data_IF_411780066567
#
_entry.id   IF_411780066567
#
_cell.length_a   1.000
_cell.length_b   1.000
_cell.length_c   1.000
_cell.angle_alpha   90.00
_cell.angle_beta   90.00
_cell.angle_gamma   90.00
#
_symmetry.space_group_name_H-M   'P 1'
#
loop_
_entity.id
_entity.type
_entity.pdbx_description
1 polymer ?
#
# COMPACT_ATOMS: atom_id res chain seq x y z
N UNK A 1 3.68 -25.81 4.93
CA UNK A 1 3.76 -24.36 5.79
C UNK A 1 4.07 -24.60 6.70
N UNK A 2 4.25 -25.95 7.86
CA UNK A 2 3.98 -25.98 9.55
C UNK A 2 6.09 -25.64 9.60
N UNK A 3 7.19 -26.07 8.53
CA UNK A 3 8.12 -25.95 9.40
C UNK A 3 9.37 -25.04 8.82
N UNK A 4 8.76 -23.69 8.29
CA UNK A 4 9.32 -22.57 7.53
C UNK A 4 10.39 -21.92 8.66
N UNK A 5 10.33 -21.85 9.98
CA UNK A 5 11.40 -21.47 11.10
C UNK A 5 12.25 -22.18 12.16
N UNK A 6 13.48 -22.25 11.06
CA UNK A 6 13.94 -22.59 12.41
C UNK A 6 14.41 -21.48 13.14
N UNK A 7 14.73 -21.41 14.02
CA UNK A 7 14.39 -20.50 15.09
C UNK A 7 15.02 -19.08 14.46
N UNK A 8 14.42 -17.89 13.85
CA UNK A 8 15.14 -16.59 13.17
C UNK A 8 15.38 -16.17 14.05
N UNK A 9 16.25 -16.82 15.40
CA UNK A 9 17.17 -16.12 16.27
C UNK A 9 16.70 -14.74 17.17
N UNK A 10 15.03 -14.66 16.80
CA UNK A 10 14.55 -13.67 17.49
C UNK A 10 14.23 -13.42 18.95
N UNK A 11 14.65 -14.71 19.71
CA UNK A 11 15.34 -14.71 21.16
C UNK A 11 16.58 -15.04 21.19
N UNK A 12 17.47 -15.05 20.29
CA UNK A 12 18.73 -15.78 20.24
C UNK A 12 19.46 -14.59 21.49
N UNK A 13 20.07 -15.19 22.74
CA UNK A 13 20.31 -14.60 23.82
C UNK A 13 21.80 -14.08 23.37
N UNK A 14 22.17 -14.35 22.01
CA UNK A 14 23.58 -13.50 21.92
C UNK A 14 23.41 -12.40 20.97
N UNK A 15 22.07 -11.95 20.45
CA UNK A 15 21.92 -10.73 19.61
C UNK A 15 21.03 -9.46 20.26
N UNK A 16 19.98 -9.96 21.40
CA UNK A 16 19.24 -8.94 22.26
C UNK A 16 20.65 -8.86 23.64
N UNK A 17 21.46 -7.83 23.05
CA UNK A 17 22.40 -6.98 23.63
C UNK A 17 21.75 -5.45 24.51
N UNK A 18 22.50 -5.26 25.70
CA UNK A 18 21.94 -3.96 26.10
C UNK A 18 22.17 -2.34 25.23
N UNK A 19 23.49 -3.06 24.09
CA UNK A 19 24.13 -1.65 23.05
C UNK A 19 23.50 -1.11 21.58
N UNK A 20 22.11 -2.84 21.43
CA UNK A 20 21.47 -2.82 20.37
C UNK A 20 20.27 -2.60 20.55
N UNK A 21 19.96 -1.39 19.82
CA UNK A 21 18.49 -1.15 19.71
C UNK A 21 17.49 -2.20 18.71
N UNK A 22 16.23 -2.64 19.73
CA UNK A 22 15.43 -2.96 19.07
C UNK A 22 14.76 -2.62 17.68
N UNK A 23 15.49 -1.22 17.42
CA UNK A 23 15.08 -0.70 15.36
C UNK A 23 15.89 -1.72 15.15
N UNK A 24 17.30 -1.74 15.52
CA UNK A 24 18.28 -2.18 14.53
C UNK A 24 18.00 -3.92 14.28
N UNK A 25 17.53 -4.56 15.55
CA UNK A 25 17.15 -5.98 15.49
C UNK A 25 15.98 -6.13 14.65
N UNK A 26 15.03 -5.37 14.69
CA UNK A 26 13.94 -6.00 13.61
C UNK A 26 14.14 -5.51 11.99
N UNK A 27 15.13 -3.97 11.86
CA UNK A 27 15.69 -4.16 10.56
C UNK A 27 16.58 -5.37 9.91
N UNK A 28 17.34 -6.04 11.00
CA UNK A 28 18.61 -6.86 10.53
C UNK A 28 17.53 -8.44 10.07
N UNK A 29 15.96 -8.69 11.18
CA UNK A 29 15.30 -9.99 10.95
C UNK A 29 14.58 -9.48 9.48
N UNK A 30 14.15 -8.30 9.28
CA UNK A 30 13.86 -8.08 7.86
C UNK A 30 14.45 -8.74 6.84
N UNK A 31 15.92 -7.63 6.77
CA UNK A 31 17.03 -8.60 6.10
C UNK A 31 17.13 -9.58 5.71
N UNK A 32 17.31 -10.46 6.68
CA UNK A 32 17.39 -11.83 6.75
C UNK A 32 16.33 -12.55 6.22
N UNK A 33 14.77 -12.17 6.19
CA UNK A 33 14.21 -12.68 5.62
C UNK A 33 13.63 -12.52 4.16
N UNK A 34 13.84 -11.27 3.89
CA UNK A 34 14.02 -10.98 2.85
C UNK A 34 15.09 -11.85 1.66
N UNK A 35 16.29 -12.51 2.36
CA UNK A 35 17.24 -12.69 1.80
C UNK A 35 16.81 -14.57 1.54
N UNK A 36 16.07 -15.26 2.59
CA UNK A 36 15.26 -16.08 2.09
C UNK A 36 14.05 -16.26 1.29
N UNK A 37 13.42 -15.29 1.05
CA UNK A 37 12.17 -15.32 0.02
C UNK A 37 12.86 -14.97 -1.18
N UNK A 38 14.47 -13.73 -1.25
CA UNK A 38 14.60 -14.32 -2.67
C UNK A 38 15.12 -15.51 -3.45
N UNK A 39 15.64 -16.28 -2.61
CA UNK A 39 16.43 -17.22 -2.53
C UNK A 39 14.91 -18.37 -2.93
N UNK A 40 14.10 -18.49 -2.23
CA UNK A 40 12.54 -19.67 -2.09
C UNK A 40 12.19 -18.96 -3.82
N UNK A 41 11.67 -17.86 -3.84
CA UNK A 41 11.51 -17.39 -4.93
C UNK A 41 12.39 -17.26 -6.07
N UNK A 42 13.40 -17.79 -6.39
CA UNK A 42 14.12 -17.90 -7.60
C UNK A 42 13.90 -19.44 -7.61
N UNK A 43 14.00 -19.95 -7.00
CA UNK A 43 13.41 -21.36 -7.05
C UNK A 43 12.55 -21.66 -7.72
N UNK A 44 11.33 -20.72 -7.28
CA UNK A 44 9.46 -20.75 -7.25
C UNK A 44 9.87 -20.34 -8.71
N UNK A 45 10.57 -19.49 -9.21
CA UNK A 45 10.66 -19.00 -10.82
C UNK A 45 11.03 -19.88 -11.95
N UNK A 46 12.11 -20.82 -10.94
CA UNK A 46 13.04 -21.90 -12.42
C UNK A 46 12.01 -23.08 -12.19
N UNK A 47 11.11 -23.45 -11.72
CA UNK A 47 10.70 -24.55 -11.44
C UNK A 47 9.23 -23.79 -12.43
N UNK A 48 8.88 -22.58 -12.32
CA UNK A 48 7.65 -22.24 -12.87
C UNK A 48 7.67 -21.78 -14.43
N UNK A 49 9.21 -21.79 -14.64
CA UNK A 49 9.63 -21.37 -15.75
C UNK A 49 9.54 -22.18 -16.82
N UNK A 50 10.27 -24.18 -16.09
CA UNK A 50 10.67 -24.88 -16.80
C UNK A 50 8.80 -25.99 -17.05
N UNK A 51 8.08 -25.12 -15.90
CA UNK A 51 6.71 -25.96 -16.19
C UNK A 51 5.83 -25.48 -17.61
N UNK A 52 6.51 -23.98 -17.40
CA UNK A 52 5.85 -23.58 -18.46
C UNK A 52 6.40 -23.72 -19.94
N UNK A 53 7.69 -24.13 -19.94
CA UNK A 53 8.05 -24.63 -21.29
C UNK A 53 7.59 -25.54 -21.30
N UNK A 54 7.36 -26.75 -21.06
CA UNK A 54 6.50 -28.11 -20.96
C UNK A 54 5.18 -28.04 -21.85
N UNK A 55 4.27 -26.71 -20.71
CA UNK A 55 2.87 -26.74 -21.14
C UNK A 55 2.74 -26.11 -22.59
N UNK A 56 4.18 -25.41 -23.29
CA UNK A 56 4.28 -24.97 -24.73
C UNK A 56 4.25 -25.91 -25.28
N UNK A 57 5.75 -27.10 -25.41
CA UNK A 57 6.08 -27.70 -25.82
C UNK A 57 4.92 -28.68 -26.40
N UNK A 58 4.04 -29.08 -24.81
CA UNK A 58 3.22 -30.02 -25.01
C UNK A 58 1.70 -29.23 -26.07
N UNK A 59 1.73 -27.95 -26.02
CA UNK A 59 0.59 -27.37 -26.42
C UNK A 59 1.28 -27.76 -28.63
N UNK A 60 2.41 -27.03 -28.60
CA UNK A 60 2.86 -27.36 -30.01
C UNK A 60 2.61 -28.57 -30.26
N UNK A 61 2.92 -29.56 -29.65
CA UNK A 61 2.64 -31.24 -30.48
C UNK A 61 1.15 -31.72 -30.39
N UNK A 62 0.18 -31.02 -29.40
CA UNK A 62 -1.04 -31.49 -29.36
C UNK A 62 -1.49 -30.89 -30.40
N UNK A 63 -1.11 -29.82 -31.17
CA UNK A 63 -1.50 -28.97 -32.28
C UNK A 63 -1.25 -29.45 -33.52
N UNK A 64 -0.19 -29.79 -33.04
CA UNK A 64 0.43 -30.96 -34.53
C UNK A 64 -0.64 -31.92 -34.85
N UNK A 65 -0.36 -32.85 -33.81
CA UNK A 65 -1.49 -34.02 -34.07
C UNK A 65 -2.93 -33.76 -34.37
N UNK A 66 -3.49 -32.50 -33.82
CA UNK A 66 -4.98 -31.77 -34.22
C UNK A 66 -4.79 -31.69 -35.59
N UNK A 67 -3.58 -31.08 -36.37
CA UNK A 67 -4.01 -30.50 -37.62
C UNK A 67 -3.73 -31.90 -39.04
N UNK A 68 -3.13 -32.68 -38.14
CA UNK A 68 -3.57 -34.38 -38.90
C UNK A 68 -4.72 -34.69 -38.47
N UNK A 69 -4.89 -35.43 -37.21
CA UNK A 69 -6.16 -36.26 -37.24
C UNK A 69 -7.49 -35.83 -37.08
N UNK A 70 -7.87 -33.89 -36.73
CA UNK A 70 -8.92 -33.37 -36.91
C UNK A 70 -9.95 -33.97 -35.53
N UNK A 71 -9.01 -35.16 -34.97
CA UNK A 71 -9.90 -35.22 -33.50
C UNK A 71 -10.41 -34.47 -32.42
N UNK A 72 -11.49 -34.56 -31.89
CA UNK A 72 -12.32 -33.99 -31.03
C UNK A 72 -11.74 -34.54 -29.73
N UNK A 73 -11.09 -35.39 -29.62
CA UNK A 73 -10.57 -35.91 -28.12
C UNK A 73 -8.91 -34.77 -27.82
N UNK A 74 -8.06 -35.10 -28.76
CA UNK A 74 -7.14 -34.07 -29.04
C UNK A 74 -7.60 -32.58 -28.67
N UNK A 75 -8.65 -32.04 -29.68
CA UNK A 75 -9.23 -30.66 -29.39
C UNK A 75 -9.51 -29.78 -27.53
N UNK A 76 -10.12 -31.33 -27.28
CA UNK A 76 -9.91 -30.87 -25.75
C UNK A 76 -8.45 -31.46 -24.74
N UNK A 77 -7.92 -32.14 -25.00
CA UNK A 77 -6.93 -32.21 -24.23
C UNK A 77 -6.15 -30.62 -24.58
N UNK A 78 -5.63 -30.07 -25.91
CA UNK A 78 -5.65 -28.96 -25.83
C UNK A 78 -6.35 -27.49 -25.22
N UNK A 79 -7.42 -27.80 -25.16
CA UNK A 79 -8.07 -26.60 -24.36
C UNK A 79 -7.94 -26.66 -23.08
N UNK A 80 -7.42 -28.21 -22.23
CA UNK A 80 -6.41 -28.28 -21.34
C UNK A 80 -6.01 -27.52 -20.54
N UNK A 81 -4.61 -27.92 -21.94
CA UNK A 81 -3.38 -27.29 -21.40
C UNK A 81 -3.34 -26.04 -21.99
N UNK A 82 -3.94 -25.61 -22.82
CA UNK A 82 -3.97 -24.02 -22.97
C UNK A 82 -4.69 -22.76 -21.28
N UNK A 83 -5.92 -24.02 -20.70
CA UNK A 83 -6.32 -23.38 -19.87
C UNK A 83 -4.79 -23.63 -18.42
N UNK A 84 -4.30 -24.51 -18.60
CA UNK A 84 -3.15 -24.54 -17.18
C UNK A 84 -2.48 -23.25 -17.52
N UNK A 85 -2.11 -23.09 -19.04
CA UNK A 85 -1.54 -21.95 -19.63
C UNK A 85 -1.91 -20.65 -18.61
N UNK A 86 -3.21 -20.15 -19.16
CA UNK A 86 -3.25 -19.32 -18.67
C UNK A 86 -3.45 -18.97 -17.24
N UNK A 87 -3.67 -19.86 -16.37
CA UNK A 87 -3.95 -19.68 -15.03
C UNK A 87 -2.01 -19.76 -14.75
N UNK A 88 -1.23 -19.47 -15.15
CA UNK A 88 0.29 -19.36 -15.04
C UNK A 88 0.27 -17.73 -14.89
N UNK A 89 0.08 -17.78 -16.48
CA UNK A 89 0.14 -16.22 -16.73
C UNK A 89 -0.96 -14.88 -16.05
N UNK A 90 -2.00 -16.14 -15.26
CA UNK A 90 -3.33 -14.59 -14.65
C UNK A 90 -2.41 -14.74 -13.56
N UNK A 91 -1.47 -15.42 -12.47
CA UNK A 91 -0.69 -15.23 -11.60
C UNK A 91 0.54 -14.29 -11.98
N UNK A 92 1.12 -14.45 -13.41
CA UNK A 92 1.88 -13.13 -13.36
C UNK A 92 1.47 -11.81 -13.84
N UNK A 93 0.24 -11.52 -14.04
CA UNK A 93 -0.50 -11.03 -14.60
C UNK A 93 -1.07 -10.03 -13.07
N UNK A 94 -1.36 -11.16 -11.98
CA UNK A 94 -1.47 -10.55 -10.23
C UNK A 94 -0.67 -9.63 -9.92
N UNK A 95 0.92 -10.41 -10.43
CA UNK A 95 2.29 -9.77 -9.84
C UNK A 95 2.21 -8.76 -10.74
N UNK A 96 2.19 -8.37 -11.61
CA UNK A 96 2.17 -7.29 -12.83
C UNK A 96 1.37 -5.94 -11.80
N UNK A 97 0.37 -6.17 -11.48
CA UNK A 97 -0.45 -5.11 -10.64
C UNK A 97 0.41 -5.15 -9.58
N UNK A 98 0.27 -5.80 -9.11
CA UNK A 98 1.00 -5.47 -7.37
C UNK A 98 2.19 -4.88 -7.61
N UNK A 99 3.27 -4.69 -8.43
CA UNK A 99 4.18 -4.25 -8.67
C UNK A 99 4.17 -2.93 -9.31
N UNK A 100 2.87 -3.01 -10.48
CA UNK A 100 2.48 -1.40 -10.47
C UNK A 100 1.76 -0.50 -9.44
N UNK A 101 1.45 -1.26 -8.41
CA UNK A 101 1.08 -0.33 -7.14
C UNK A 101 2.43 -0.04 -6.32
N UNK A 102 3.11 -0.58 -5.95
CA UNK A 102 4.38 -0.26 -5.29
C UNK A 102 5.23 0.97 -6.13
N UNK A 103 5.15 0.58 -7.92
CA UNK A 103 5.70 1.81 -8.47
C UNK A 103 5.12 3.25 -8.28
N UNK A 104 3.86 3.01 -8.17
CA UNK A 104 2.69 4.55 -8.15
C UNK A 104 2.97 5.10 -6.56
N UNK A 105 2.89 4.15 -5.55
CA UNK A 105 3.52 4.22 -4.15
C UNK A 105 4.87 4.79 -4.01
N UNK A 106 5.51 4.58 -4.27
CA UNK A 106 7.58 4.86 -4.01
C UNK A 106 7.30 6.03 -5.21
N UNK A 107 7.28 6.18 -6.61
CA UNK A 107 7.62 7.38 -7.10
C UNK A 107 6.19 8.04 -7.37
N UNK A 108 5.28 7.81 -6.96
CA UNK A 108 4.16 8.99 -6.89
C UNK A 108 4.31 10.21 -6.18
N UNK A 109 5.01 10.43 -5.48
CA UNK A 109 5.17 11.58 -4.43
C UNK A 109 6.51 12.25 -5.12
N UNK A 110 7.30 11.34 -5.43
CA UNK A 110 8.08 11.59 -5.90
C UNK A 110 8.78 12.80 -7.65
N UNK A 111 9.58 13.74 -7.68
CA UNK A 111 9.49 14.60 -8.88
C UNK A 111 10.46 13.67 -9.88
N UNK A 112 9.34 13.16 -10.79
CA UNK A 112 9.72 12.86 -12.16
C UNK A 112 8.47 12.10 -12.68
N UNK A 113 8.66 11.06 -13.89
CA UNK A 113 7.65 11.05 -14.73
C UNK A 113 6.64 11.11 -14.60
N UNK A 114 6.04 9.98 -13.32
CA UNK A 114 4.43 10.13 -13.03
C UNK A 114 4.00 10.56 -12.19
N UNK A 115 5.08 11.92 -11.17
CA UNK A 115 4.21 12.66 -10.45
C UNK A 115 4.17 13.49 -11.69
N UNK A 116 4.89 14.33 -12.73
CA UNK A 116 4.22 15.33 -13.66
C UNK A 116 3.55 14.69 -14.77
N UNK A 117 3.12 13.56 -14.65
CA UNK A 117 1.73 12.94 -15.57
C UNK A 117 0.50 13.37 -14.47
N UNK A 118 0.65 12.87 -13.30
CA UNK A 118 0.10 13.22 -12.57
C UNK A 118 -1.20 14.62 -12.46
N UNK A 119 0.58 15.35 -11.98
CA UNK A 119 -0.37 16.69 -12.55
C UNK A 119 -0.44 17.32 -13.42
N UNK A 120 0.06 16.64 -14.53
CA UNK A 120 -0.93 17.03 -15.96
C UNK A 120 -2.42 16.91 -15.85
N UNK A 121 -2.43 15.58 -15.62
CA UNK A 121 -4.05 15.17 -15.53
C UNK A 121 -4.73 15.58 -14.42
N UNK A 122 -4.33 15.90 -13.63
CA UNK A 122 -4.76 16.95 -12.53
C UNK A 122 -5.30 18.54 -12.74
N UNK A 123 -4.28 18.67 -13.55
CA UNK A 123 -4.40 20.25 -13.94
C UNK A 123 -5.86 20.20 -15.41
N UNK A 124 -5.53 18.91 -15.94
CA UNK A 124 -6.78 19.09 -16.89
C UNK A 124 -8.02 18.57 -16.57
N UNK A 125 -8.27 17.90 -15.13
CA UNK A 125 -9.29 17.34 -14.30
C UNK A 125 -10.14 18.64 -13.50
N UNK A 126 -9.32 19.30 -13.26
CA UNK A 126 -9.13 20.91 -12.45
C UNK A 126 -9.69 22.33 -13.29
N UNK A 127 -9.50 21.91 -14.70
CA UNK A 127 -9.48 22.98 -15.38
C UNK A 127 -11.36 23.44 -15.20
N UNK A 128 -11.58 24.68 -14.87
CA UNK A 128 -12.92 25.02 -15.34
C UNK A 128 -13.08 25.62 -16.68
N UNK A 129 -14.36 24.34 -17.08
CA UNK A 129 -14.82 24.37 -18.07
C UNK A 129 -15.29 25.61 -18.75
N UNK A 130 -16.79 25.97 -17.66
CA UNK A 130 -17.17 27.18 -18.05
C UNK A 130 -17.52 28.07 -16.70
N UNK A 131 -17.40 29.37 -16.57
CA UNK A 131 -18.20 29.57 -15.44
C UNK A 131 -19.35 30.98 -15.80
N UNK A 132 -20.21 30.86 -14.76
CA UNK A 132 -21.42 32.13 -14.93
C UNK A 132 -21.04 32.85 -14.12
N UNK A 133 -20.66 34.24 -14.69
CA UNK A 133 -20.68 35.31 -14.21
C UNK A 133 -22.01 36.19 -13.47
N UNK A 134 -21.38 37.05 -13.12
CA UNK A 134 -22.57 37.88 -12.30
C UNK A 134 -23.91 38.21 -12.56
N UNK A 135 -23.58 38.83 -13.79
CA UNK A 135 -24.57 39.30 -15.10
C UNK A 135 -25.38 38.02 -15.46
N UNK A 136 -24.76 36.51 -15.29
CA UNK A 136 -25.76 35.36 -15.28
C UNK A 136 -24.80 34.99 -16.89
N UNK A 137 -24.62 35.55 -17.47
CA UNK A 137 -23.34 34.87 -18.56
C UNK A 137 -22.81 33.84 -18.00
N UNK A 138 -22.57 32.91 -19.18
CA UNK A 138 -21.37 31.49 -19.41
C UNK A 138 -20.73 32.11 -20.22
N UNK A 139 -18.84 31.69 -19.46
CA UNK A 139 -18.13 31.92 -19.94
C UNK A 139 -17.33 31.11 -20.07
N UNK A 140 -16.62 30.62 -21.12
CA UNK A 140 -15.81 29.59 -21.62
C UNK A 140 -13.84 30.04 -21.43
N UNK A 141 -13.81 31.28 -21.48
CA UNK A 141 -12.67 32.30 -21.72
C UNK A 141 -11.84 32.04 -20.73
N UNK A 142 -10.65 31.80 -21.11
CA UNK A 142 -10.05 31.77 -19.32
C UNK A 142 -9.83 33.38 -18.88
N UNK A 143 -9.65 34.15 -19.63
CA UNK A 143 -9.03 35.63 -19.00
C UNK A 143 -10.46 36.25 -18.14
N UNK A 144 -12.25 35.90 -18.45
CA UNK A 144 -12.62 36.22 -17.81
C UNK A 144 -12.91 35.46 -16.48
N UNK A 145 -12.36 34.22 -16.77
CA UNK A 145 -13.00 33.63 -15.25
C UNK A 145 -11.73 33.47 -14.38
N UNK A 146 -10.51 34.03 -14.79
CA UNK A 146 -9.47 34.27 -14.09
C UNK A 146 -9.68 35.48 -13.54
N UNK A 147 -10.43 36.79 -13.94
CA UNK A 147 -10.79 37.80 -13.13
C UNK A 147 -11.71 38.09 -12.42
N UNK A 148 -12.68 36.84 -12.67
CA UNK A 148 -13.77 36.75 -11.87
C UNK A 148 -13.32 35.63 -10.31
N UNK A 149 -12.70 34.68 -10.68
CA UNK A 149 -11.74 34.26 -9.62
C UNK A 149 -10.81 35.12 -8.68
N UNK A 150 -10.04 35.90 -9.51
CA UNK A 150 -9.49 36.95 -8.38
C UNK A 150 -9.91 38.29 -7.65
N UNK A 151 -11.63 38.56 -8.59
CA UNK A 151 -12.42 39.31 -7.96
C UNK A 151 -12.86 38.38 -6.41
N UNK A 152 -13.89 37.40 -6.95
CA UNK A 152 -14.35 36.72 -5.91
C UNK A 152 -13.26 36.27 -4.26
N UNK A 153 -12.02 36.28 -4.95
CA UNK A 153 -11.34 35.88 -3.68
C UNK A 153 -10.78 37.22 -2.87
N UNK A 154 -10.62 38.21 -3.84
CA UNK A 154 -10.31 39.73 -3.18
C UNK A 154 -11.32 40.13 -2.36
N UNK A 155 -12.76 39.61 -2.61
CA UNK A 155 -14.06 40.30 -2.01
C UNK A 155 -13.87 39.72 -0.25
N UNK A 156 -13.69 37.82 -0.75
CA UNK A 156 -14.00 37.44 0.26
C UNK A 156 -12.61 37.29 1.68
N UNK A 157 -11.62 37.60 0.89
CA UNK A 157 -10.33 37.86 1.38
C UNK A 157 -10.33 39.40 2.43
N UNK A 158 -10.65 40.41 1.69
CA UNK A 158 -10.84 41.81 2.00
C UNK A 158 -12.62 42.26 2.89
N UNK A 159 -13.06 41.31 2.87
CA UNK A 159 -14.19 41.22 4.20
C UNK A 159 -13.40 41.13 5.22
N UNK A 160 -12.64 42.18 5.81
CA UNK A 160 -11.87 42.60 7.33
C UNK A 160 -13.53 42.47 8.48
N UNK A 161 -13.37 41.74 9.36
CA UNK A 161 -14.45 42.35 10.42
C UNK A 161 -14.56 40.22 11.47
N UNK A 162 -13.99 39.87 11.30
CA UNK A 162 -13.06 38.89 12.33
C UNK A 162 -13.75 39.23 13.71
N UNK A 163 -15.11 39.36 14.31
CA UNK A 163 -15.18 39.85 15.55
C UNK A 163 -14.53 38.69 16.76
N UNK A 164 -13.28 38.92 17.23
CA UNK A 164 -12.49 37.97 17.97
C UNK A 164 -13.29 37.43 18.73
N UNK A 165 -14.24 38.06 19.59
CA UNK A 165 -15.00 37.55 20.39
C UNK A 165 -15.95 36.68 20.08
N UNK A 166 -16.74 36.74 19.17
CA UNK A 166 -17.74 35.62 18.01
C UNK A 166 -16.70 34.28 17.94
N UNK A 167 -15.14 34.56 17.54
CA UNK A 167 -14.83 33.17 17.54
C UNK A 167 -14.34 32.51 18.61
N UNK A 168 -13.68 33.58 19.74
CA UNK A 168 -13.89 32.94 21.00
C UNK A 168 -15.02 31.95 21.48
N UNK A 169 -16.07 33.26 21.64
CA UNK A 169 -17.63 32.27 21.96
C UNK A 169 -17.98 31.22 21.37
N UNK A 170 -17.66 31.16 19.65
CA UNK A 170 -17.63 29.54 18.86
C UNK A 170 -16.43 28.63 19.38
N UNK A 171 -15.49 29.08 19.54
CA UNK A 171 -14.61 28.23 20.00
C UNK A 171 -14.97 26.96 21.57
N UNK A 172 -15.75 28.10 22.82
CA UNK A 172 -15.81 27.61 23.78
C UNK A 172 -17.09 27.11 23.62
N UNK A 173 -18.10 27.56 22.42
CA UNK A 173 -19.55 27.00 22.63
C UNK A 173 -19.28 25.65 21.71
N UNK A 174 -18.22 25.64 20.93
CA UNK A 174 -17.94 24.72 20.08
C UNK A 174 -18.04 23.23 20.79
N UNK A 175 -18.24 22.19 20.73
CA UNK A 175 -18.56 20.81 21.40
C UNK A 175 -17.22 19.94 20.90
N UNK A 176 -16.37 20.46 21.51
CA UNK A 176 -15.03 20.01 21.26
C UNK A 176 -15.02 19.13 22.18
N UNK A 177 -15.31 17.73 22.05
CA UNK A 177 -15.43 16.34 22.71
C UNK A 177 -14.33 15.93 23.37
N UNK A 178 -14.13 16.10 24.26
CA UNK A 178 -12.90 15.80 25.43
C UNK A 178 -12.79 14.37 25.55
N UNK A 179 -11.71 13.64 25.42
CA UNK A 179 -11.77 11.99 25.91
C UNK A 179 -11.79 12.65 26.95
N UNK A 180 -12.68 11.41 27.99
CA UNK A 180 -12.83 10.93 29.37
C UNK A 180 -11.30 10.82 30.00
N UNK A 181 -10.84 11.21 31.41
CA UNK A 181 -9.87 11.07 31.68
C UNK A 181 -9.36 9.65 31.43
N UNK A 182 -10.16 8.54 31.80
CA UNK A 182 -10.46 6.82 31.92
C UNK A 182 -9.88 6.86 30.50
N UNK A 183 -10.33 7.27 29.32
CA UNK A 183 -9.71 6.62 27.80
C UNK A 183 -8.75 7.34 27.58
N UNK A 184 -8.13 8.59 28.14
CA UNK A 184 -6.73 8.99 27.78
C UNK A 184 -5.73 8.17 28.32
N UNK A 185 -5.86 7.95 29.36
CA UNK A 185 -4.69 7.12 30.47
C UNK A 185 -4.98 5.98 30.02
N UNK A 186 -5.90 5.32 29.18
CA UNK A 186 -6.06 3.68 28.33
C UNK A 186 -5.30 3.80 27.48
N UNK A 187 -5.13 5.24 26.88
CA UNK A 187 -4.62 5.35 25.17
C UNK A 187 -3.02 5.81 25.32
N UNK A 188 -2.27 6.32 26.92
CA UNK A 188 -1.68 5.95 27.34
C UNK A 188 -0.55 5.44 27.39
N UNK A 189 -1.40 3.84 27.40
CA UNK A 189 -0.53 2.65 28.05
C UNK A 189 0.56 2.14 27.15
N UNK A 190 1.04 1.86 27.52
CA UNK A 190 2.13 0.66 26.27
C UNK A 190 1.20 -0.20 25.13
N UNK A 191 1.87 -0.28 24.47
CA UNK A 191 1.13 -1.27 23.53
C UNK A 191 1.52 -2.57 23.74
N UNK A 192 0.34 -3.79 23.93
CA UNK A 192 0.26 -4.79 23.99
C UNK A 192 0.57 -5.77 22.91
N UNK A 193 1.48 -6.75 23.48
CA UNK A 193 1.60 -7.82 21.80
C UNK A 193 0.22 -8.13 21.39
N UNK A 194 -0.89 -8.43 22.50
CA UNK A 194 -2.53 -8.80 21.54
C UNK A 194 -3.32 -7.81 20.86
N UNK A 195 -2.51 -6.16 21.32
CA UNK A 195 -3.36 -5.49 20.38
C UNK A 195 -2.38 -4.99 19.25
N UNK A 196 -0.89 -5.62 19.31
CA UNK A 196 -0.61 -5.56 17.81
C UNK A 196 -0.58 -6.47 17.10
N UNK A 197 -1.00 -7.75 17.43
CA UNK A 197 -1.48 -9.16 17.21
C UNK A 197 -3.12 -8.95 16.71
N UNK A 198 -4.15 -8.12 16.97
CA UNK A 198 -4.99 -7.72 16.45
C UNK A 198 -5.05 -6.59 15.63
N UNK A 199 -4.16 -5.35 15.38
CA UNK A 199 -4.34 -4.92 14.12
C UNK A 199 -3.40 -5.39 12.87
N UNK A 200 -2.65 -6.56 13.28
CA UNK A 200 -2.10 -7.24 11.92
C UNK A 200 -3.42 -7.63 11.52
N UNK A 201 -4.11 -8.33 11.90
CA UNK A 201 -5.17 -9.45 12.09
C UNK A 201 -6.04 -8.26 10.66
N UNK A 202 -6.26 -7.01 11.40
CA UNK A 202 -7.18 -5.97 10.46
C UNK A 202 -6.92 -5.73 9.39
N UNK A 203 -5.33 -5.46 8.93
CA UNK A 203 -4.91 -5.40 7.59
C UNK A 203 -5.40 -5.85 6.12
N UNK A 204 -5.88 -4.78 5.87
CA UNK A 204 -6.08 -5.40 4.08
C UNK A 204 -4.87 -6.16 3.21
N UNK A 205 -5.69 -7.17 2.42
CA UNK A 205 -4.67 -7.46 1.49
C UNK A 205 -4.63 -6.64 0.41
N UNK A 206 -3.78 -7.44 -0.27
CA UNK A 206 -3.66 -6.15 -2.15
C UNK A 206 -3.04 -5.30 -1.68
N UNK A 207 -3.03 -4.55 -0.46
CA UNK A 207 -2.50 -2.98 -0.17
C UNK A 207 -0.75 -2.99 -1.20
N UNK A 208 -0.62 -2.34 -1.56
CA UNK A 208 0.85 -1.45 -1.69
C UNK A 208 1.65 -1.75 -1.04
N UNK A 209 3.19 -2.62 -1.67
CA UNK A 209 4.02 -3.23 -0.26
C UNK A 209 4.74 -1.23 0.45
N UNK A 210 4.77 -1.44 1.71
CA UNK A 210 5.96 -0.27 2.19
C UNK A 210 6.96 -0.50 1.45
N UNK A 211 7.63 0.74 2.12
CA UNK A 211 9.31 0.57 2.32
C UNK A 211 10.13 -0.74 2.39
N UNK A 212 9.51 -1.24 3.38
CA UNK A 212 10.35 -2.17 3.92
C UNK A 212 9.95 -3.35 2.98
N UNK A 213 8.83 -3.63 2.00
CA UNK A 213 8.78 -4.18 0.79
C UNK A 213 8.26 -5.72 1.29
N UNK A 214 7.42 -5.72 2.17
CA UNK A 214 6.43 -6.98 3.03
C UNK A 214 5.10 -6.64 2.87
N UNK A 215 4.46 -7.06 2.30
CA UNK A 215 2.66 -7.32 2.64
C UNK A 215 2.18 -7.34 3.58
N UNK A 216 0.99 -7.31 3.62
CA UNK A 216 -0.36 -7.88 4.72
C UNK A 216 -0.17 -8.97 5.05
N UNK A 217 0.13 -9.98 3.97
CA UNK A 217 0.02 -11.58 4.19
C UNK A 217 1.44 -11.84 4.97
N UNK A 218 2.46 -11.20 4.84
CA UNK A 218 3.46 -11.76 5.50
C UNK A 218 3.36 -11.43 6.85
N UNK A 219 2.59 -10.39 7.30
CA UNK A 219 2.53 -10.06 9.01
C UNK A 219 1.18 -10.77 9.17
N UNK A 220 0.25 -11.42 8.32
CA UNK A 220 -0.66 -12.53 8.64
C UNK A 220 -0.29 -13.46 9.19
N UNK A 221 0.70 -13.99 8.50
CA UNK A 221 1.19 -15.14 8.85
C UNK A 221 2.46 -15.72 9.68
N UNK A 222 2.86 -14.47 9.93
CA UNK A 222 3.83 -14.49 10.71
C UNK A 222 3.77 -14.04 12.50
N UNK A 223 2.14 -13.35 12.37
CA UNK A 223 1.90 -12.41 13.37
C UNK A 223 2.17 -12.75 14.61
N UNK A 224 1.86 -14.05 15.11
CA UNK A 224 1.97 -14.50 16.30
C UNK A 224 3.53 -14.04 17.14
N UNK A 225 4.26 -14.45 15.71
CA UNK A 225 5.63 -14.38 16.30
C UNK A 225 6.11 -13.13 16.38
N UNK A 226 5.34 -11.80 15.35
CA UNK A 226 6.14 -10.25 14.86
C UNK A 226 5.42 -9.76 15.84
N UNK A 227 4.11 -10.20 16.64
CA UNK A 227 3.75 -9.45 17.47
C UNK A 227 4.08 -8.78 18.88
N UNK A 228 4.73 -9.58 19.38
CA UNK A 228 5.75 -8.81 20.94
C UNK A 228 7.05 -8.60 20.10
N UNK A 229 7.63 -8.58 19.27
CA UNK A 229 8.37 -7.65 18.73
C UNK A 229 8.05 -6.79 18.06
N UNK A 230 7.10 -6.02 17.24
CA UNK A 230 6.65 -4.85 17.18
C UNK A 230 6.05 -4.27 18.17
N UNK A 231 5.70 -4.88 19.43
CA UNK A 231 5.07 -3.81 21.08
C UNK A 231 6.15 -3.67 21.43
N UNK A 232 7.55 -4.51 21.63
CA UNK A 232 8.77 -3.95 22.42
C UNK A 232 9.41 -2.41 21.19
N UNK A 233 8.79 -2.93 19.98
CA UNK A 233 9.54 -1.82 18.93
C UNK A 233 8.73 -0.16 19.42
N UNK A 234 7.17 -0.27 18.78
CA UNK A 234 6.86 0.68 19.23
C UNK A 234 6.67 1.36 20.35
N UNK A 235 6.71 0.59 21.56
CA UNK A 235 6.98 1.01 23.21
C UNK A 235 8.74 1.85 22.90
N UNK A 236 9.63 1.09 22.50
CA UNK A 236 10.95 2.00 22.36
C UNK A 236 11.21 3.34 21.20
N UNK A 237 10.32 2.65 20.52
CA UNK A 237 10.09 4.51 19.56
C UNK A 237 9.47 5.28 20.00
N UNK A 238 8.22 5.26 21.24
CA UNK A 238 6.98 6.44 21.75
C UNK A 238 8.22 7.33 22.79
N UNK A 239 8.39 8.14 21.61
CA UNK A 239 9.23 8.93 21.81
C UNK A 239 8.12 10.33 22.62
N UNK A 240 8.78 10.53 23.95
CA UNK A 240 8.05 11.29 24.78
C UNK A 240 6.90 12.44 24.00
N UNK A 241 5.65 12.30 24.64
CA UNK A 241 4.73 13.30 23.83
C UNK A 241 4.55 14.83 24.41
N UNK A 242 5.84 15.17 24.98
CA UNK A 242 5.87 16.42 25.46
C UNK A 242 6.81 17.83 24.75
N UNK A 243 7.10 17.11 23.29
CA UNK A 243 7.76 18.47 22.64
C UNK A 243 6.83 18.65 21.19
N UNK A 244 5.92 19.09 21.08
CA UNK A 244 4.85 19.99 20.55
C UNK A 244 4.10 20.80 21.25
#
# INVERSE_FOLDING_TARGET
MRNFICPLGLDSPENDTPETSIATLCETLKVVVRGQFIAIAARQNALSRDKRQQLEDDIQALEETHRQSGSLAVRRQLSVQRKRLRALDEGKAEYAVLRTKQKFYTGGNRAGRLFALRLHIQATECRVAELRLPDGTLTCREEPIRQQFERFYADLYSAEGVDQSKVEDYLDSAPVARLPPVDSAALEKDITPTEALRAIHRLKPGKALGADGFGAEFYTSLGAQLAPILARLYNALNIPTYLF
#
